data_IF_582487938779
#
_entry.id   IF_582487938779
#
_cell.length_a   1.000
_cell.length_b   1.000
_cell.length_c   1.000
_cell.angle_alpha   90.00
_cell.angle_beta   90.00
_cell.angle_gamma   90.00
#
_symmetry.space_group_name_H-M   'P 1'
#
loop_
_entity.id
_entity.type
_entity.pdbx_description
1 polymer ?
#
# COMPACT_ATOMS: atom_id res chain seq x y z
N UNK A 1 -8.12 22.99 -25.70
CA UNK A 1 -6.64 22.52 -25.68
C UNK A 1 -7.33 22.03 -24.44
N UNK A 2 -7.52 20.91 -23.86
CA UNK A 2 -7.99 20.11 -22.91
C UNK A 2 -7.51 18.21 -22.82
N UNK A 3 -7.53 17.97 -24.20
CA UNK A 3 -7.84 16.74 -24.34
C UNK A 3 -6.13 15.58 -23.73
N UNK A 4 -4.82 16.52 -23.61
CA UNK A 4 -3.60 15.69 -23.44
C UNK A 4 -3.35 15.34 -22.04
N UNK A 5 -4.03 16.19 -20.94
CA UNK A 5 -3.94 15.28 -20.06
C UNK A 5 -4.49 14.42 -19.06
N UNK A 6 -5.48 13.71 -19.27
CA UNK A 6 -6.58 12.65 -19.00
C UNK A 6 -5.62 11.50 -19.03
N UNK A 7 -4.43 11.01 -20.60
CA UNK A 7 -4.12 9.96 -20.94
C UNK A 7 -2.58 9.94 -19.60
N UNK A 8 -2.33 11.07 -19.15
CA UNK A 8 -1.40 10.75 -18.11
C UNK A 8 -1.62 10.47 -16.75
N UNK A 9 -2.89 11.18 -16.23
CA UNK A 9 -2.75 10.77 -14.77
C UNK A 9 -3.58 9.61 -14.46
N UNK A 10 -4.65 8.94 -15.55
CA UNK A 10 -4.84 8.00 -15.64
C UNK A 10 -4.01 6.63 -15.22
N UNK A 11 -3.09 6.26 -15.73
CA UNK A 11 -2.09 5.49 -16.18
C UNK A 11 -1.30 5.72 -14.59
N UNK A 12 -1.16 6.88 -13.57
CA UNK A 12 -0.54 7.17 -12.49
C UNK A 12 -1.85 6.14 -11.66
N UNK A 13 -2.62 6.60 -11.66
CA UNK A 13 -3.52 5.85 -10.60
C UNK A 13 -4.06 4.36 -10.89
N UNK A 14 -4.07 4.03 -12.07
CA UNK A 14 -4.29 2.52 -12.33
C UNK A 14 -2.94 1.54 -11.67
N UNK A 15 -1.79 2.33 -12.03
CA UNK A 15 -0.23 1.73 -11.22
C UNK A 15 -0.59 1.97 -9.05
N UNK A 16 -1.20 2.99 -8.68
CA UNK A 16 -1.10 3.17 -7.40
C UNK A 16 -2.41 2.13 -7.42
N UNK A 17 -3.24 1.77 -7.83
CA UNK A 17 -4.65 1.25 -7.33
C UNK A 17 -3.65 -0.47 -7.48
N UNK A 18 -2.72 -0.56 -8.61
CA UNK A 18 -2.14 -2.11 -8.94
C UNK A 18 -1.41 -2.26 -7.70
N UNK A 19 -0.52 -1.55 -7.48
CA UNK A 19 0.04 -1.74 -6.24
C UNK A 19 -0.79 -1.86 -4.68
N UNK A 20 -2.00 -1.47 -4.49
CA UNK A 20 -2.66 -1.74 -3.12
C UNK A 20 -3.62 -3.38 -3.43
N UNK A 21 -3.23 -3.56 -4.95
CA UNK A 21 -3.94 -4.65 -5.05
C UNK A 21 -2.94 -6.25 -5.41
N UNK A 22 -1.67 -5.61 -5.51
CA UNK A 22 -0.60 -6.48 -5.52
C UNK A 22 -0.45 -7.40 -3.95
N UNK A 23 -0.17 -5.63 -2.94
CA UNK A 23 -0.27 -5.51 -1.96
C UNK A 23 -1.71 -6.70 -1.02
N UNK A 24 -2.40 -7.15 -1.71
CA UNK A 24 -3.42 -7.61 -1.08
C UNK A 24 -3.45 -9.27 -1.24
N UNK A 25 -2.86 -9.48 -2.50
CA UNK A 25 -2.73 -10.57 -3.26
C UNK A 25 -1.69 -11.64 -2.67
N UNK A 26 -0.01 -11.22 -2.09
CA UNK A 26 0.96 -11.39 -1.70
C UNK A 26 1.88 -11.30 -2.67
N UNK A 27 1.54 -10.70 -4.38
CA UNK A 27 2.38 -10.50 -5.34
C UNK A 27 3.44 -9.88 -4.46
N UNK A 28 4.52 -10.29 -3.99
CA UNK A 28 5.62 -9.80 -3.98
C UNK A 28 6.71 -8.87 -5.20
N UNK A 29 6.63 -9.73 -5.96
CA UNK A 29 7.28 -9.58 -7.05
C UNK A 29 6.27 -8.31 -8.17
N UNK A 30 5.19 -8.29 -8.25
CA UNK A 30 4.63 -7.31 -8.84
C UNK A 30 4.54 -6.17 -8.16
N UNK A 31 4.54 -6.23 -6.86
CA UNK A 31 5.05 -4.96 -5.46
C UNK A 31 6.03 -4.14 -5.97
N UNK A 32 7.38 -5.61 -6.13
CA UNK A 32 8.51 -4.88 -6.42
C UNK A 32 8.72 -4.28 -8.02
N UNK A 33 8.08 -5.12 -8.96
CA UNK A 33 8.46 -4.25 -9.91
C UNK A 33 7.85 -2.93 -10.09
N UNK A 34 5.87 -2.53 -9.54
CA UNK A 34 5.52 -1.46 -9.55
C UNK A 34 6.25 -0.36 -8.43
N UNK A 35 6.93 -0.78 -7.64
CA UNK A 35 7.97 0.12 -6.75
C UNK A 35 8.90 0.68 -7.43
N UNK A 36 9.87 -0.19 -8.38
CA UNK A 36 10.69 -0.12 -8.97
C UNK A 36 10.20 1.03 -10.56
N UNK A 37 8.90 0.60 -10.45
CA UNK A 37 8.39 1.97 -11.88
C UNK A 37 8.15 3.44 -11.12
N UNK A 38 8.69 3.69 -9.98
CA UNK A 38 8.96 5.34 -9.44
C UNK A 38 7.35 5.14 -8.93
N UNK A 39 5.94 4.05 -8.49
CA UNK A 39 5.34 4.46 -7.88
C UNK A 39 4.92 4.69 -6.51
N UNK A 40 4.25 5.74 -6.22
CA UNK A 40 4.18 6.10 -5.41
C UNK A 40 3.53 5.24 -4.03
N UNK A 41 4.27 4.96 -2.51
CA UNK A 41 3.84 3.72 -1.86
C UNK A 41 3.22 4.69 -0.51
N UNK A 42 2.65 6.19 -0.69
CA UNK A 42 2.05 6.72 -0.22
C UNK A 42 0.43 6.81 -0.59
N UNK A 43 0.14 6.41 -1.98
CA UNK A 43 -1.42 6.64 -2.63
C UNK A 43 -1.82 5.65 -1.82
N UNK A 44 -3.18 6.29 -2.07
CA UNK A 44 -4.53 6.09 -0.83
C UNK A 44 -5.47 5.87 -1.67
N UNK A 45 -6.31 4.71 -1.34
CA UNK A 45 -7.57 4.19 -2.09
C UNK A 45 -8.63 5.19 -1.91
N UNK A 46 -9.70 4.82 -1.91
CA UNK A 46 -10.89 5.62 -1.87
C UNK A 46 -10.96 5.08 -0.21
N UNK A 47 -10.80 4.37 0.74
CA UNK A 47 -10.86 4.39 1.86
C UNK A 47 -9.60 5.00 2.55
N UNK A 48 -8.43 5.96 2.36
CA UNK A 48 -7.43 6.01 2.81
C UNK A 48 -6.54 5.16 3.02
N UNK A 49 -6.34 4.07 2.53
CA UNK A 49 -5.26 2.64 2.86
C UNK A 49 -3.90 2.75 1.54
N UNK A 50 -3.33 2.92 2.19
CA UNK A 50 -1.96 2.92 1.74
C UNK A 50 -1.67 0.96 0.98
N UNK A 51 -0.92 0.86 0.28
CA UNK A 51 -0.38 -0.67 0.02
C UNK A 51 -0.04 -1.63 0.73
N UNK A 52 0.75 -0.94 2.20
CA UNK A 52 1.12 -1.39 3.79
C UNK A 52 -0.16 -1.85 4.54
N UNK A 53 -1.17 -0.59 4.50
CA UNK A 53 -2.40 -1.44 5.25
C UNK A 53 -3.32 -2.88 4.51
N UNK A 54 -2.77 -2.99 3.01
CA UNK A 54 -3.67 -3.94 2.37
C UNK A 54 -2.81 -5.30 3.06
N UNK A 55 -1.03 -5.12 2.47
CA UNK A 55 -0.58 -6.01 3.10
C UNK A 55 -0.90 -6.45 4.62
N UNK A 56 -0.64 -5.75 5.26
CA UNK A 56 -0.98 -6.25 7.04
C UNK A 56 -1.89 -6.87 7.11
N UNK A 57 -3.42 -6.08 6.96
CA UNK A 57 -4.86 -6.69 7.15
C UNK A 57 -4.73 -8.18 6.02
N UNK A 58 -4.20 -8.13 5.54
CA UNK A 58 -4.02 -10.00 4.63
C UNK A 58 -2.89 -10.68 5.04
N UNK A 59 -2.23 -10.31 6.39
CA UNK A 59 -1.12 -10.86 6.83
C UNK A 59 0.06 -11.42 5.70
N UNK A 60 0.29 -9.91 4.67
CA UNK A 60 1.49 -10.43 3.69
C UNK A 60 3.05 -9.83 4.39
N UNK A 61 3.58 -10.65 5.63
CA UNK A 61 4.55 -10.29 5.88
C UNK A 61 5.65 -9.74 5.18
N UNK A 62 5.94 -11.01 4.21
CA UNK A 62 7.19 -10.48 3.21
C UNK A 62 6.94 -9.16 2.33
N UNK A 63 5.66 -8.63 1.90
CA UNK A 63 5.25 -7.62 1.46
C UNK A 63 5.15 -6.37 2.37
N UNK A 64 5.05 -6.75 3.61
CA UNK A 64 5.12 -5.47 5.09
C UNK A 64 6.17 -5.33 5.08
N UNK A 65 7.60 -5.81 5.32
CA UNK A 65 8.95 -6.30 5.57
C UNK A 65 9.62 -5.38 3.92
N UNK A 66 9.01 -5.58 2.89
CA UNK A 66 9.88 -4.80 1.64
C UNK A 66 9.13 -3.49 1.70
N UNK A 67 7.95 -3.38 2.23
CA UNK A 67 7.50 -1.78 2.02
C UNK A 67 7.88 -0.95 3.27
N UNK A 68 8.11 -1.88 4.41
CA UNK A 68 8.67 -0.96 5.58
C UNK A 68 10.28 -0.88 5.21
N UNK A 69 11.07 -1.50 5.23
CA UNK A 69 12.08 -1.01 3.97
C UNK A 69 12.39 -0.02 3.06
N UNK A 70 11.15 -0.37 2.03
CA UNK A 70 11.30 1.03 1.24
C UNK A 70 10.99 2.22 1.63
N UNK A 71 10.81 2.62 3.12
CA UNK A 71 10.72 4.30 4.13
C UNK A 71 9.12 4.54 3.84
N UNK A 72 7.91 3.59 3.67
CA UNK A 72 6.90 4.22 3.62
C UNK A 72 6.28 4.89 4.63
N UNK A 73 5.73 5.85 4.88
CA UNK A 73 5.43 6.69 5.75
C UNK A 73 4.20 5.78 6.65
N UNK A 74 4.88 5.29 7.45
CA UNK A 74 3.84 4.21 8.74
C UNK A 74 3.11 5.52 9.56
N UNK A 75 3.41 6.51 9.71
CA UNK A 75 1.68 7.72 10.24
C UNK A 75 0.99 7.69 9.26
N UNK A 76 0.76 7.00 8.06
CA UNK A 76 -0.84 7.54 7.12
C UNK A 76 -1.59 6.55 7.99
N UNK A 77 -2.59 7.28 8.14
CA UNK A 77 -3.81 6.82 9.07
C UNK A 77 -5.15 6.82 7.79
N UNK A 78 -5.84 5.48 7.49
CA UNK A 78 -6.93 5.38 6.82
C UNK A 78 -8.22 6.06 7.59
N UNK A 79 -8.97 5.94 6.26
CA UNK A 79 -10.31 7.04 6.67
C UNK A 79 -11.02 6.36 8.04
N UNK A 80 -10.59 5.04 8.85
CA UNK A 80 -10.98 4.66 10.17
C UNK A 80 -10.27 4.83 10.87
N UNK A 81 -9.26 5.66 11.16
CA UNK A 81 -8.09 6.27 11.88
C UNK A 81 -7.19 4.57 12.30
N UNK A 82 -7.14 4.11 11.56
CA UNK A 82 -6.23 2.52 12.01
C UNK A 82 -4.51 3.55 11.45
N UNK A 83 -4.34 3.78 12.72
CA UNK A 83 -2.52 3.92 12.24
C UNK A 83 -2.04 2.88 12.37
N UNK A 84 -1.40 2.83 10.65
CA UNK A 84 -0.18 1.41 10.60
C UNK A 84 0.35 0.76 12.01
N UNK A 85 0.65 1.23 12.58
CA UNK A 85 1.13 0.66 14.34
C UNK A 85 0.04 -0.39 14.73
N UNK A 86 -1.09 0.56 14.95
CA UNK A 86 -2.32 -0.40 15.57
C UNK A 86 -2.78 -1.47 14.72
N UNK A 87 -2.39 -1.53 13.84
CA UNK A 87 -2.59 -2.88 12.50
C UNK A 87 -1.61 -3.98 13.00
N UNK A 88 -0.26 -3.81 13.01
CA UNK A 88 0.90 -4.28 13.29
C UNK A 88 0.29 -4.63 14.68
N UNK A 89 0.19 -3.89 15.73
CA UNK A 89 0.04 -4.42 16.85
C UNK A 89 -1.13 -5.67 17.16
N UNK A 90 -2.74 -5.24 16.56
CA UNK A 90 -3.08 -6.20 16.36
C UNK A 90 -3.09 -7.33 15.87
N UNK A 91 -2.22 -7.38 15.01
CA UNK A 91 -2.18 -8.90 14.49
C UNK A 91 -0.99 -9.67 14.83
N UNK A 92 -0.05 -8.75 15.42
CA UNK A 92 1.47 -9.05 15.68
C UNK A 92 1.10 -9.69 17.14
N UNK A 93 -0.06 -8.94 17.58
CA UNK A 93 0.47 -9.34 19.32
C UNK A 93 -0.68 -10.51 19.64
N UNK A 94 -1.67 -10.97 18.63
CA UNK A 94 -1.70 -12.33 18.95
C UNK A 94 -1.71 -13.79 19.20
N UNK A 95 -0.72 -13.27 20.23
CA UNK A 95 0.81 -14.64 19.55
C UNK A 95 1.27 -14.67 21.76
N UNK A 96 0.73 -12.91 22.00
CA UNK A 96 1.03 -12.83 23.52
C UNK A 96 -0.09 -12.23 24.01
N UNK A 97 -1.13 -12.99 24.73
CA UNK A 97 -2.07 -13.55 25.93
C UNK A 97 -2.90 -14.32 26.00
#
# INVERSE_FOLDING_TARGET
MSSEKASTEMASQENEEALLEAARYDDIDDVKIIVSAGVSLDSKDSQGRIALHMATANRRLDVVEFLTSSGVDLNASNVEKYTLWALQLKDFLLVVR
#
